data_IF_907118198395
#
_entry.id   IF_907118198395
#
_cell.length_a   1.000
_cell.length_b   1.000
_cell.length_c   1.000
_cell.angle_alpha   90.00
_cell.angle_beta   90.00
_cell.angle_gamma   90.00
#
_symmetry.space_group_name_H-M   'P 1'
#
loop_
_entity.id
_entity.type
_entity.pdbx_description
1 polymer ?
#
# COMPACT_ATOMS: atom_id res chain seq x y z
N UNK A 1 -17.27 6.41 28.39
CA UNK A 1 -15.55 5.27 28.38
C UNK A 1 -15.84 4.61 27.56
N UNK A 2 -15.31 5.01 25.78
CA UNK A 2 -15.32 3.71 24.78
C UNK A 2 -13.88 2.94 25.44
N UNK A 3 -14.29 1.64 25.46
CA UNK A 3 -12.73 0.76 25.64
C UNK A 3 -12.43 0.74 24.04
N UNK A 4 -10.71 1.31 23.37
CA UNK A 4 -10.59 0.88 22.26
C UNK A 4 -9.61 -0.24 22.35
N UNK A 5 -10.48 -1.49 21.83
CA UNK A 5 -9.22 -2.68 21.90
C UNK A 5 -8.54 -2.07 20.95
N UNK A 6 -7.07 -2.37 21.76
CA UNK A 6 -6.11 -2.36 21.02
C UNK A 6 -6.07 -3.73 19.91
N UNK A 7 -5.95 -3.45 18.87
CA UNK A 7 -5.62 -4.78 17.66
C UNK A 7 -4.32 -4.71 17.54
N UNK A 8 -3.77 -5.93 18.73
CA UNK A 8 -2.56 -6.58 17.87
C UNK A 8 -2.15 -6.45 16.68
N UNK A 9 -1.69 -6.12 15.70
CA UNK A 9 -1.13 -6.71 14.22
C UNK A 9 0.77 -6.87 14.32
N UNK A 10 0.61 -8.38 14.64
CA UNK A 10 1.83 -8.82 14.52
C UNK A 10 2.27 -9.02 12.76
N UNK A 11 3.05 -8.37 12.12
CA UNK A 11 3.89 -8.41 11.35
C UNK A 11 4.69 -9.71 11.12
N UNK A 12 4.36 -10.45 10.21
CA UNK A 12 5.22 -11.77 9.96
C UNK A 12 5.94 -11.39 8.06
N UNK A 13 6.75 -10.22 8.51
CA UNK A 13 7.43 -11.00 7.17
C UNK A 13 8.04 -12.09 6.80
N UNK A 14 7.49 -12.94 5.71
CA UNK A 14 8.10 -13.88 5.50
C UNK A 14 8.66 -14.12 4.05
N UNK A 15 9.85 -14.30 3.62
CA UNK A 15 10.79 -14.62 3.07
C UNK A 15 10.45 -15.30 2.02
N UNK A 16 9.74 -14.79 0.61
CA UNK A 16 9.20 -16.09 -0.45
C UNK A 16 8.05 -16.62 -0.49
N UNK A 17 7.04 -16.38 -0.50
CA UNK A 17 5.31 -17.13 -0.69
C UNK A 17 4.68 -15.82 -1.41
N UNK A 18 4.09 -16.50 -2.47
CA UNK A 18 3.31 -15.56 -3.18
C UNK A 18 1.65 -16.09 -2.23
N UNK A 19 1.59 -14.95 -1.49
CA UNK A 19 0.15 -15.77 -0.94
C UNK A 19 -0.60 -14.34 -1.90
N UNK A 20 -1.47 -14.65 -2.54
CA UNK A 20 -2.55 -14.08 -3.32
C UNK A 20 -3.87 -14.68 -3.12
N UNK A 21 -4.10 -14.14 -1.94
CA UNK A 21 -5.91 -14.45 -1.73
C UNK A 21 -6.69 -13.63 -2.70
N UNK A 22 -6.69 -14.89 -3.57
CA UNK A 22 -7.87 -14.62 -5.01
C UNK A 22 -9.27 -14.53 -3.97
N UNK A 23 -10.36 -13.47 -4.15
CA UNK A 23 -11.35 -13.14 -3.51
C UNK A 23 -11.87 -12.85 -4.94
N UNK A 24 -12.79 -13.35 -5.67
CA UNK A 24 -13.92 -13.04 -6.48
C UNK A 24 -14.99 -12.28 -5.95
N UNK A 25 -14.91 -10.48 -5.98
CA UNK A 25 -15.80 -10.08 -5.91
C UNK A 25 -16.32 -9.62 -6.30
N UNK A 26 -17.65 -9.70 -6.56
CA UNK A 26 -18.81 -8.97 -7.40
C UNK A 26 -19.80 -8.20 -7.07
N UNK A 27 -19.89 -7.12 -7.92
CA UNK A 27 -21.16 -5.91 -7.45
C UNK A 27 -22.37 -5.72 -8.27
N UNK A 28 -23.28 -5.45 -7.54
CA UNK A 28 -24.13 -5.33 -8.64
C UNK A 28 -25.47 -4.08 -8.23
N UNK A 29 -25.44 -3.27 -9.29
CA UNK A 29 -26.65 -1.83 -8.94
C UNK A 29 -28.23 -2.52 -9.02
N UNK A 30 -29.02 -1.54 -7.97
CA UNK A 30 -30.44 -2.32 -7.77
C UNK A 30 -31.01 -2.24 -9.43
N UNK A 31 -31.95 -3.36 -9.80
CA UNK A 31 -33.32 -2.70 -10.57
C UNK A 31 -33.44 -4.64 -10.58
N UNK A 32 -34.92 -4.64 -10.44
CA UNK A 32 -35.60 -5.76 -10.12
C UNK A 32 -36.01 -6.77 -10.83
N UNK A 33 -36.22 -7.91 -10.05
CA UNK A 33 -36.85 -9.36 -10.30
C UNK A 33 -37.07 -9.78 -11.18
N UNK A 34 -37.07 -11.55 -11.89
CA UNK A 34 -37.88 -12.27 -11.44
C UNK A 34 -37.48 -13.36 -12.00
N UNK A 35 -38.07 -15.26 -11.46
CA UNK A 35 -38.39 -15.95 -11.74
C UNK A 35 -37.18 -17.34 -12.00
N UNK A 36 -36.58 -18.40 -11.06
CA UNK A 36 -36.56 -19.53 -10.94
C UNK A 36 -36.49 -20.36 -12.22
N UNK A 37 -35.58 -21.34 -11.97
CA UNK A 37 -35.80 -22.67 -12.51
C UNK A 37 -34.29 -23.85 -11.80
N UNK A 38 -34.76 -24.91 -11.53
CA UNK A 38 -34.23 -25.49 -11.08
C UNK A 38 -32.65 -26.56 -11.45
N UNK A 39 -31.99 -26.73 -11.08
CA UNK A 39 -30.61 -28.31 -11.37
C UNK A 39 -29.84 -27.78 -11.47
N UNK A 40 -29.02 -28.90 -10.75
CA UNK A 40 -27.59 -29.32 -10.00
C UNK A 40 -27.13 -28.52 -8.77
N UNK A 41 -27.04 -29.35 -7.86
CA UNK A 41 -26.72 -30.06 -6.28
C UNK A 41 -25.09 -29.45 -6.44
N UNK A 42 -24.81 -27.99 -5.49
CA UNK A 42 -23.20 -28.06 -5.08
C UNK A 42 -23.27 -27.69 -3.20
N UNK A 43 -23.07 -28.33 -2.50
CA UNK A 43 -22.39 -28.63 -1.32
C UNK A 43 -23.34 -27.76 -0.41
N UNK A 44 -23.93 -28.87 0.45
CA UNK A 44 -24.59 -28.31 2.17
C UNK A 44 -24.11 -27.41 3.00
N UNK A 45 -22.40 -27.29 2.69
CA UNK A 45 -21.80 -26.44 3.60
C UNK A 45 -20.95 -25.17 3.21
N UNK A 46 -22.82 -24.50 2.55
CA UNK A 46 -22.08 -23.10 1.75
C UNK A 46 -22.59 -22.32 3.69
N UNK A 47 -21.94 -21.20 4.30
CA UNK A 47 -21.95 -20.14 5.22
C UNK A 47 -22.72 -19.38 4.49
N UNK A 48 -24.06 -18.82 4.94
CA UNK A 48 -24.90 -18.21 4.23
C UNK A 48 -24.49 -16.50 4.70
N UNK A 49 -23.50 -16.32 5.79
CA UNK A 49 -23.31 -15.22 6.22
C UNK A 49 -22.28 -14.64 5.20
N UNK A 50 -22.98 -13.77 4.58
CA UNK A 50 -22.78 -12.53 3.68
C UNK A 50 -21.59 -11.37 4.79
N UNK A 51 -20.61 -11.45 3.85
CA UNK A 51 -19.50 -10.73 4.31
C UNK A 51 -19.98 -8.97 4.12
N UNK A 52 -20.05 -8.20 4.94
CA UNK A 52 -20.31 -6.83 4.71
C UNK A 52 -19.19 -6.19 5.24
N UNK A 53 -18.67 -5.16 4.10
CA UNK A 53 -17.32 -4.09 4.05
C UNK A 53 -18.64 -2.76 3.96
N UNK A 54 -17.33 -1.67 4.84
CA UNK A 54 -18.08 -0.39 4.82
C UNK A 54 -18.37 0.42 3.55
N UNK A 55 -19.34 0.53 3.03
CA UNK A 55 -19.59 1.73 1.91
C UNK A 55 -18.46 2.36 1.36
N UNK A 56 -18.11 2.42 0.25
CA UNK A 56 -16.97 3.02 -0.42
C UNK A 56 -17.58 4.01 -1.36
N UNK A 57 -17.49 4.85 -1.85
CA UNK A 57 -17.24 6.23 -2.83
C UNK A 57 -19.12 6.03 -2.91
N UNK A 58 -20.15 5.46 -2.04
CA UNK A 58 -21.09 5.89 -2.08
C UNK A 58 -21.84 4.28 -2.47
N UNK A 59 -21.45 3.51 -2.65
CA UNK A 59 -21.57 2.20 -2.91
C UNK A 59 -21.51 0.92 -1.80
N UNK A 60 -21.98 -0.06 -1.47
CA UNK A 60 -21.88 -0.93 -0.56
C UNK A 60 -21.57 -2.48 -1.07
N UNK A 61 -20.54 -3.21 -0.86
CA UNK A 61 -19.83 -4.22 -1.33
C UNK A 61 -20.99 -5.50 -0.47
N UNK A 62 -20.90 -6.29 -1.49
CA UNK A 62 -21.55 -7.64 -1.46
C UNK A 62 -20.92 -8.45 -2.31
N UNK A 63 -20.48 -9.79 -1.56
CA UNK A 63 -20.06 -10.88 -2.30
C UNK A 63 -21.91 -11.45 -3.02
N UNK A 64 -21.55 -11.98 -4.32
CA UNK A 64 -22.45 -12.55 -5.29
C UNK A 64 -22.26 -13.65 -5.93
N UNK A 65 -22.78 -14.32 -6.71
CA UNK A 65 -22.24 -15.21 -7.26
C UNK A 65 -22.89 -15.40 -8.90
N UNK A 66 -23.39 -14.36 -9.19
CA UNK A 66 -24.20 -14.12 -10.46
C UNK A 66 -23.70 -13.45 -11.79
N UNK A 67 -22.74 -13.53 -11.74
CA UNK A 67 -21.83 -12.17 -12.73
C UNK A 67 -22.43 -11.28 -12.54
N UNK A 68 -21.00 -9.89 -12.39
CA UNK A 68 -21.03 -8.58 -12.64
C UNK A 68 -20.17 -7.97 -12.73
N UNK A 69 -19.78 -6.53 -12.08
CA UNK A 69 -18.39 -6.25 -11.99
C UNK A 69 -17.22 -6.95 -11.34
N UNK A 70 -16.21 -7.22 -11.53
CA UNK A 70 -15.19 -8.59 -11.35
C UNK A 70 -14.14 -8.18 -11.01
N UNK A 71 -13.83 -8.26 -9.56
CA UNK A 71 -12.11 -8.36 -9.58
C UNK A 71 -11.63 -9.53 -8.91
N UNK A 72 -10.66 -9.79 -8.38
CA UNK A 72 -9.84 -10.86 -8.12
C UNK A 72 -8.62 -10.41 -6.43
N UNK A 73 -9.06 -9.23 -6.44
CA UNK A 73 -8.26 -8.35 -5.84
C UNK A 73 -9.32 -7.64 -4.99
N UNK A 74 -9.34 -8.33 -3.01
CA UNK A 74 -10.23 -7.61 -1.99
C UNK A 74 -9.28 -6.71 -1.41
N UNK A 75 -8.12 -6.99 -1.85
CA UNK A 75 -7.10 -5.90 -0.93
C UNK A 75 -7.52 -4.71 -0.64
N UNK A 76 -7.53 -4.27 -1.94
CA UNK A 76 -8.03 -2.20 -1.88
C UNK A 76 -8.38 -1.72 -1.05
N UNK A 77 -9.48 -2.60 -0.92
CA UNK A 77 -10.71 -2.15 0.38
C UNK A 77 -10.48 -2.29 1.60
N UNK A 78 -9.90 -3.29 2.33
CA UNK A 78 -9.14 -3.90 3.54
C UNK A 78 -7.65 -2.56 3.72
N UNK A 79 -7.32 -2.09 2.46
CA UNK A 79 -6.10 -1.32 2.91
C UNK A 79 -6.44 -0.20 3.36
N UNK A 80 -7.78 0.41 2.32
CA UNK A 80 -8.72 2.01 2.60
C UNK A 80 -9.52 1.78 3.71
N UNK A 81 -9.92 0.96 4.16
CA UNK A 81 -10.55 0.79 5.75
C UNK A 81 -9.19 0.68 7.10
N UNK A 82 -8.03 0.26 6.76
CA UNK A 82 -6.59 0.35 7.54
C UNK A 82 -6.30 2.27 7.43
N UNK A 83 -6.01 2.69 5.96
CA UNK A 83 -5.75 3.77 5.68
C UNK A 83 -6.76 5.06 6.67
N UNK A 84 -7.96 4.83 6.51
CA UNK A 84 -8.62 5.54 7.23
C UNK A 84 -8.64 5.75 8.60
N UNK A 85 -8.50 4.83 9.19
CA UNK A 85 -8.17 5.09 10.86
C UNK A 85 -6.05 5.36 10.81
N UNK A 86 -5.63 5.13 10.27
CA UNK A 86 -3.99 5.54 10.75
C UNK A 86 -3.33 6.59 9.50
N UNK A 87 -3.96 6.92 8.27
CA UNK A 87 -4.10 8.73 7.90
C UNK A 87 -2.98 8.69 6.99
N UNK A 88 -1.93 7.27 6.69
CA UNK A 88 -0.95 7.02 5.72
C UNK A 88 -0.93 8.00 5.03
N UNK A 89 -2.17 7.65 3.85
CA UNK A 89 -1.57 7.99 2.37
C UNK A 89 -1.80 9.59 2.79
N UNK A 90 -2.42 10.49 3.66
CA UNK A 90 -2.47 11.91 3.64
C UNK A 90 -1.79 12.39 4.17
N UNK A 91 -0.62 11.30 5.26
CA UNK A 91 0.68 12.24 5.60
C UNK A 91 1.92 12.28 4.93
N UNK A 92 2.18 10.82 3.50
CA UNK A 92 2.79 11.44 2.65
C UNK A 92 2.32 12.22 1.67
N UNK A 93 1.00 12.35 1.68
CA UNK A 93 0.68 13.24 0.16
C UNK A 93 1.28 14.72 1.07
N UNK A 94 1.15 14.81 1.89
CA UNK A 94 1.13 16.47 3.00
C UNK A 94 3.13 16.77 2.57
N UNK A 95 3.68 15.35 2.71
CA UNK A 95 5.38 16.02 3.04
C UNK A 95 5.85 15.75 1.50
N UNK A 96 5.08 15.08 0.63
CA UNK A 96 5.75 15.54 -0.96
C UNK A 96 5.55 16.61 -1.46
N UNK A 97 6.06 17.72 -2.60
CA UNK A 97 5.22 18.28 -3.26
C UNK A 97 5.08 18.85 -4.31
N UNK A 98 3.65 18.60 -4.94
CA UNK A 98 3.22 18.18 -5.87
C UNK A 98 3.82 19.78 -6.83
N UNK A 99 4.70 19.75 -7.19
CA UNK A 99 4.81 20.51 -8.57
C UNK A 99 4.62 20.82 -9.95
N UNK A 100 3.07 19.83 -10.26
CA UNK A 100 2.48 19.93 -11.48
C UNK A 100 2.00 21.44 -11.68
N UNK A 101 1.41 21.98 -13.35
CA UNK A 101 0.58 22.39 -13.00
C UNK A 101 -0.91 22.48 -12.48
N UNK A 102 -1.29 22.91 -11.81
CA UNK A 102 -2.67 22.34 -11.36
C UNK A 102 -3.71 22.36 -12.36
N UNK A 103 -3.47 22.94 -13.53
CA UNK A 103 -4.07 23.25 -14.69
C UNK A 103 -4.20 21.93 -15.23
N UNK A 104 -3.40 21.40 -15.24
CA UNK A 104 -3.14 19.61 -16.32
C UNK A 104 -3.00 18.51 -15.26
N UNK A 105 -3.80 18.37 -13.89
CA UNK A 105 -3.70 17.73 -13.01
C UNK A 105 -5.25 17.00 -12.79
N UNK A 106 -5.22 15.89 -13.37
CA UNK A 106 -6.70 15.05 -13.77
C UNK A 106 -6.58 14.16 -11.99
N UNK A 107 -5.27 13.97 -12.06
CA UNK A 107 -5.07 13.11 -10.79
C UNK A 107 -4.88 13.79 -9.48
N UNK A 108 -4.84 14.11 -8.07
CA UNK A 108 -4.51 14.73 -7.52
C UNK A 108 -3.30 13.95 -6.84
N UNK A 109 -2.63 14.36 -6.44
CA UNK A 109 -1.03 13.39 -5.81
C UNK A 109 -1.91 12.21 -4.44
N UNK A 110 -2.61 13.15 -4.10
CA UNK A 110 -3.23 11.73 -2.88
C UNK A 110 -3.79 10.62 -3.43
N UNK A 111 -4.30 11.20 -4.46
CA UNK A 111 -5.11 9.61 -5.51
C UNK A 111 -4.13 8.84 -5.97
N UNK A 112 -3.09 9.55 -6.51
CA UNK A 112 -1.82 8.74 -7.33
C UNK A 112 -1.32 7.83 -6.01
N UNK A 113 -0.46 8.19 -5.29
CA UNK A 113 -0.10 7.95 -3.44
C UNK A 113 -0.67 6.84 -3.43
N UNK A 114 -2.11 6.96 -2.95
CA UNK A 114 -2.91 5.62 -2.55
C UNK A 114 -3.31 4.64 -3.89
N UNK A 115 -3.26 4.78 -5.09
CA UNK A 115 -3.67 3.95 -6.03
C UNK A 115 -1.56 3.06 -6.01
N UNK A 116 -0.94 3.96 -6.03
CA UNK A 116 0.72 3.56 -5.91
C UNK A 116 0.82 1.80 -4.53
N UNK A 117 0.45 2.94 -3.49
CA UNK A 117 0.81 2.48 -2.08
C UNK A 117 -0.31 0.63 -2.26
N UNK A 118 -1.16 0.96 -2.81
CA UNK A 118 -2.21 0.22 -2.53
C UNK A 118 -2.00 -1.20 -3.83
N UNK A 119 -1.70 -0.92 -5.01
CA UNK A 119 -0.94 -1.94 -6.21
C UNK A 119 -0.26 -2.31 -5.62
N UNK A 120 1.42 -1.91 -4.94
CA UNK A 120 2.37 -2.53 -4.35
C UNK A 120 2.13 -3.42 -3.33
N UNK A 121 1.10 -3.19 -2.13
CA UNK A 121 0.53 -3.65 -0.93
C UNK A 121 -0.03 -5.08 -1.41
N UNK A 122 -0.92 -5.02 -2.68
CA UNK A 122 -1.49 -6.18 -3.27
C UNK A 122 -0.56 -6.93 -4.22
N UNK A 123 0.12 -6.79 -4.07
CA UNK A 123 1.43 -7.62 -5.22
C UNK A 123 1.82 -7.30 -6.53
N UNK A 124 1.62 -5.95 -6.54
CA UNK A 124 1.62 -5.44 -7.89
C UNK A 124 3.02 -4.56 -7.91
N UNK A 125 4.05 -4.78 -8.11
CA UNK A 125 5.05 -3.56 -7.22
C UNK A 125 5.82 -3.15 -8.57
N UNK A 126 5.91 -3.89 -9.33
CA UNK A 126 7.00 -3.67 -10.60
C UNK A 126 5.76 -2.39 -11.93
N UNK A 127 4.27 -2.21 -11.13
CA UNK A 127 3.89 -1.24 -11.82
C UNK A 127 3.42 -1.62 -13.30
N UNK A 128 3.37 -2.16 -13.84
CA UNK A 128 3.33 -2.56 -15.57
C UNK A 128 1.84 -2.62 -15.53
N UNK A 129 0.80 -3.20 -14.84
CA UNK A 129 -0.17 -3.50 -14.67
C UNK A 129 -0.97 -2.19 -13.83
N UNK A 130 -0.70 -1.04 -14.06
CA UNK A 130 -1.36 0.08 -13.62
C UNK A 130 -2.52 0.46 -14.87
N UNK A 131 -2.14 0.01 -16.12
CA UNK A 131 -2.90 0.55 -17.27
C UNK A 131 -4.38 0.02 -17.01
N UNK A 132 -4.27 -1.52 -16.68
CA UNK A 132 -5.01 -2.83 -16.03
C UNK A 132 -5.88 -2.48 -14.77
N UNK A 133 -5.68 -2.31 -14.26
CA UNK A 133 -6.05 -1.88 -12.72
C UNK A 133 -6.78 -0.76 -12.69
N UNK A 134 -6.41 0.61 -13.21
CA UNK A 134 -7.28 1.43 -13.39
C UNK A 134 -8.81 1.47 -13.66
N UNK A 135 -9.02 0.26 -14.15
CA UNK A 135 -10.52 0.34 -14.41
C UNK A 135 -11.33 -1.11 -13.54
N UNK A 136 -10.16 -1.74 -13.03
CA UNK A 136 -10.52 -2.63 -11.37
C UNK A 136 -11.52 -2.00 -10.45
N UNK A 137 -12.69 -2.86 -10.38
CA UNK A 137 -13.64 -2.22 -9.34
C UNK A 137 -13.36 -2.07 -8.22
N UNK A 138 -12.50 -2.91 -7.58
CA UNK A 138 -12.17 -2.80 -5.89
C UNK A 138 -11.06 -1.77 -6.09
N UNK A 139 -9.93 -1.47 -7.06
CA UNK A 139 -8.96 -0.67 -6.85
C UNK A 139 -9.38 0.71 -6.84
N UNK A 140 -10.79 0.81 -7.43
CA UNK A 140 -11.40 2.32 -8.13
C UNK A 140 -12.02 2.88 -6.58
N UNK A 141 -13.09 1.84 -5.84
CA UNK A 141 -13.45 2.00 -4.52
C UNK A 141 -12.30 1.98 -3.40
N UNK A 142 -11.39 1.21 -3.29
CA UNK A 142 -9.86 1.15 -2.57
C UNK A 142 -9.83 3.11 -2.55
N UNK A 143 -9.79 3.35 -3.70
CA UNK A 143 -9.24 4.83 -3.94
C UNK A 143 -10.93 5.56 -3.70
N UNK A 144 -11.58 4.81 -3.14
CA UNK A 144 -12.62 6.12 -3.15
C UNK A 144 -13.67 6.53 -4.38
N UNK A 145 -13.19 5.62 -5.36
CA UNK A 145 -14.03 6.35 -7.12
C UNK A 145 -14.83 5.35 -6.71
N UNK A 146 -15.62 5.90 -8.31
CA UNK A 146 -16.98 5.17 -8.23
C UNK A 146 -16.24 4.13 -9.48
N UNK A 147 -16.62 2.52 -8.99
CA UNK A 147 -16.08 1.60 -9.87
C UNK A 147 -16.78 1.18 -11.50
N UNK A 148 -17.76 2.07 -11.72
CA UNK A 148 -18.03 1.25 -12.71
C UNK A 148 -18.33 2.87 -13.64
N UNK A 149 -18.31 4.24 -13.43
CA UNK A 149 -17.79 4.82 -14.34
C UNK A 149 -16.64 5.35 -15.19
N UNK A 150 -16.46 5.84 -16.32
CA UNK A 150 -15.15 5.86 -16.98
C UNK A 150 -14.50 7.02 -16.77
N UNK A 151 -15.25 8.08 -16.13
CA UNK A 151 -14.67 9.10 -15.61
C UNK A 151 -13.91 9.39 -14.06
N UNK A 152 -14.20 7.87 -13.66
CA UNK A 152 -13.22 7.66 -12.10
C UNK A 152 -12.32 6.91 -12.25
N UNK A 153 -12.16 6.46 -13.45
CA UNK A 153 -10.90 5.48 -13.96
C UNK A 153 -9.61 6.56 -13.09
N UNK A 154 -8.97 5.53 -12.66
CA UNK A 154 -7.51 5.75 -11.89
C UNK A 154 -6.32 6.21 -12.85
N UNK A 155 -5.33 6.16 -12.43
CA UNK A 155 -4.30 6.92 -13.45
C UNK A 155 -3.43 6.31 -13.92
N UNK A 156 -3.44 5.92 -15.29
CA UNK A 156 -2.57 4.81 -16.09
C UNK A 156 -1.33 4.97 -16.12
N UNK A 157 -0.57 3.80 -16.55
CA UNK A 157 0.88 3.57 -15.86
C UNK A 157 1.67 5.02 -16.13
N UNK A 158 1.55 5.25 -17.73
CA UNK A 158 2.34 6.41 -18.14
C UNK A 158 2.62 7.70 -16.75
N UNK A 159 0.92 7.68 -16.20
CA UNK A 159 1.10 8.89 -14.75
C UNK A 159 1.43 8.37 -13.75
N UNK A 160 1.96 7.55 -13.64
CA UNK A 160 2.55 6.70 -12.37
C UNK A 160 3.78 6.74 -12.51
N UNK A 161 4.24 6.31 -13.47
CA UNK A 161 5.86 6.77 -14.23
C UNK A 161 6.06 7.89 -13.49
N UNK A 162 6.05 8.87 -14.50
CA UNK A 162 6.02 10.14 -14.04
C UNK A 162 5.75 10.63 -12.87
N UNK A 163 5.18 9.70 -11.74
CA UNK A 163 4.92 10.35 -10.45
C UNK A 163 6.08 9.82 -9.73
N UNK A 164 6.75 8.39 -9.90
CA UNK A 164 7.68 7.66 -9.34
C UNK A 164 8.93 8.80 -9.94
N UNK A 165 8.88 9.34 -10.82
CA UNK A 165 10.14 9.87 -11.34
C UNK A 165 10.09 11.54 -10.88
N UNK A 166 9.35 11.77 -10.75
CA UNK A 166 9.22 13.26 -10.08
C UNK A 166 9.84 13.30 -8.74
N UNK A 167 9.88 12.64 -7.71
CA UNK A 167 10.28 12.24 -6.39
C UNK A 167 11.70 13.03 -6.17
N UNK A 168 11.93 13.74 -5.62
CA UNK A 168 13.77 14.28 -5.41
C UNK A 168 13.93 14.03 -4.05
N UNK A 169 15.35 14.01 -3.67
CA UNK A 169 15.81 13.57 -2.54
C UNK A 169 15.32 14.09 -1.43
N UNK A 170 14.85 15.76 -1.79
CA UNK A 170 14.38 16.82 -0.14
C UNK A 170 12.40 15.85 -0.29
N UNK A 171 12.06 15.73 -1.34
CA UNK A 171 10.53 14.71 -0.85
C UNK A 171 10.64 13.05 -0.13
N UNK A 172 11.97 12.63 -0.55
CA UNK A 172 12.08 11.90 -0.09
C UNK A 172 12.88 11.64 1.48
N UNK A 173 13.43 12.67 1.49
CA UNK A 173 13.78 13.30 3.37
C UNK A 173 12.44 13.19 3.81
N UNK A 174 11.45 14.15 2.99
CA UNK A 174 10.25 14.73 4.33
C UNK A 174 9.30 13.27 4.14
N UNK A 175 9.63 12.05 3.43
CA UNK A 175 8.84 11.35 3.30
C UNK A 175 8.78 10.09 4.50
N UNK A 176 10.57 10.42 4.62
CA UNK A 176 11.23 9.05 5.82
C UNK A 176 10.71 10.25 7.40
N UNK A 177 10.71 11.25 7.47
CA UNK A 177 10.11 12.17 8.54
C UNK A 177 8.65 11.74 9.02
N UNK A 178 7.67 11.74 7.79
CA UNK A 178 6.39 11.30 7.88
C UNK A 178 6.27 9.82 8.36
N UNK A 179 6.94 8.93 8.21
CA UNK A 179 7.10 7.72 8.35
C UNK A 179 7.37 8.02 10.30
N UNK A 180 8.23 8.68 10.68
CA UNK A 180 8.56 8.94 11.74
C UNK A 180 7.38 9.29 12.78
N UNK A 181 6.88 10.54 12.31
CA UNK A 181 5.47 10.95 12.72
C UNK A 181 4.16 9.72 12.76
N UNK A 182 4.27 8.95 11.96
CA UNK A 182 3.42 7.75 11.82
C UNK A 182 3.42 6.88 12.70
N UNK A 183 4.46 6.66 13.28
CA UNK A 183 5.36 5.77 14.12
C UNK A 183 4.58 6.40 15.65
N UNK A 184 5.35 7.73 15.56
CA UNK A 184 4.89 8.12 16.79
C UNK A 184 3.55 8.24 17.24
N UNK A 185 2.33 9.01 16.04
CA UNK A 185 1.33 9.00 16.27
C UNK A 185 0.66 7.44 16.32
N UNK A 186 0.96 6.54 16.60
CA UNK A 186 0.68 4.58 17.05
C UNK A 186 0.53 4.84 18.16
N UNK A 187 0.99 5.61 18.82
CA UNK A 187 1.46 5.60 20.27
C UNK A 187 -0.03 6.60 21.11
N UNK A 188 -0.63 6.17 21.91
CA UNK A 188 -1.78 6.65 22.78
C UNK A 188 -0.71 7.75 24.08
N UNK A 189 0.17 7.28 24.17
CA UNK A 189 1.01 7.81 25.36
C UNK A 189 2.54 7.11 25.33
N UNK A 190 3.75 8.26 25.37
CA UNK A 190 4.70 7.90 25.21
C UNK A 190 5.28 6.77 25.86
N UNK A 191 6.13 5.66 25.33
CA UNK A 191 6.49 4.31 25.63
C UNK A 191 7.88 4.53 26.54
N UNK A 192 7.63 3.80 27.73
CA UNK A 192 9.08 4.22 28.74
C UNK A 192 10.10 3.63 28.39
N UNK A 193 10.43 2.73 27.35
CA UNK A 193 11.96 2.50 26.74
C UNK A 193 11.16 2.51 25.17
N UNK A 194 12.59 2.40 24.14
CA UNK A 194 12.31 2.39 23.01
C UNK A 194 13.85 1.66 22.77
N UNK A 195 13.53 0.41 21.60
CA UNK A 195 14.65 -0.35 21.06
C UNK A 195 14.68 -0.18 19.74
N UNK A 196 15.78 0.42 19.28
CA UNK A 196 15.56 0.84 17.54
C UNK A 196 16.86 -0.58 17.09
N UNK A 197 16.19 -1.66 16.09
CA UNK A 197 16.51 -1.82 15.32
C UNK A 197 16.70 -1.44 13.87
N UNK A 198 18.19 -1.39 13.70
CA UNK A 198 18.82 -0.74 12.32
C UNK A 198 19.88 -1.22 11.87
N UNK A 199 18.92 -1.76 10.62
CA UNK A 199 19.34 -3.22 9.72
C UNK A 199 19.60 -2.54 8.32
N UNK A 200 19.97 -2.45 7.04
CA UNK A 200 20.08 -2.75 6.13
C UNK A 200 19.61 -4.20 5.42
N UNK A 201 18.55 -3.24 4.03
CA UNK A 201 17.95 -5.26 3.42
C UNK A 201 18.74 -4.93 1.85
N UNK A 202 18.75 -5.87 0.68
CA UNK A 202 19.15 -5.45 -0.42
C UNK A 202 17.71 -5.14 -1.16
N UNK A 203 18.14 -4.14 -1.70
CA UNK A 203 16.89 -3.60 -2.83
C UNK A 203 17.82 -3.89 -4.36
N UNK A 204 17.61 -4.96 -5.05
CA UNK A 204 18.45 -5.59 -5.74
C UNK A 204 17.78 -4.76 -7.48
N UNK A 205 18.90 -4.53 -7.88
CA UNK A 205 18.88 -3.79 -9.66
C UNK A 205 18.84 -4.63 -10.36
N UNK A 206 17.63 -4.10 -11.93
CA UNK A 206 18.35 -4.85 -12.90
C UNK A 206 18.48 -4.18 -14.12
N UNK A 207 19.95 -4.26 -15.00
CA UNK A 207 20.06 -3.65 -15.62
C UNK A 207 21.23 -2.38 -15.09
N UNK A 208 21.09 -1.64 -15.99
CA UNK A 208 22.46 -0.11 -15.50
C UNK A 208 21.54 0.71 -14.98
N UNK A 209 20.93 0.84 -13.64
CA UNK A 209 20.39 1.67 -13.00
C UNK A 209 21.04 2.61 -12.45
N UNK A 210 21.04 3.51 -12.08
CA UNK A 210 21.40 5.22 -11.64
C UNK A 210 21.85 4.39 -9.98
N UNK A 211 22.91 5.06 -9.68
CA UNK A 211 23.32 5.17 -8.17
C UNK A 211 23.22 3.62 -7.66
N UNK A 212 23.19 2.33 -8.21
CA UNK A 212 23.22 1.28 -8.20
C UNK A 212 24.29 0.76 -7.94
N UNK A 213 25.02 -0.03 -6.51
CA UNK A 213 26.25 -0.46 -6.59
C UNK A 213 26.80 -1.74 -6.22
N UNK A 214 27.83 -2.63 -6.84
CA UNK A 214 28.07 -4.25 -6.42
C UNK A 214 27.94 -4.03 -4.72
N UNK A 215 27.06 -5.12 -4.29
CA UNK A 215 27.28 -5.21 -2.68
C UNK A 215 27.98 -6.93 -2.20
N UNK A 216 29.32 -6.72 -1.90
CA UNK A 216 29.56 -8.56 -1.42
C UNK A 216 29.03 -9.31 -0.72
N UNK A 217 28.72 -9.01 0.24
CA UNK A 217 27.14 -9.93 1.26
C UNK A 217 26.33 -10.13 0.16
N UNK A 218 25.38 -9.20 -0.42
CA UNK A 218 24.35 -9.72 -1.22
C UNK A 218 24.60 -10.54 -2.76
N UNK A 219 26.06 -10.50 -2.91
CA UNK A 219 26.39 -10.67 -4.34
C UNK A 219 25.62 -9.97 -5.77
N UNK A 220 24.96 -9.04 -5.41
CA UNK A 220 24.77 -8.34 -6.56
C UNK A 220 24.18 -6.63 -6.77
N UNK A 221 24.54 -6.17 -7.47
CA UNK A 221 23.77 -4.92 -7.83
C UNK A 221 22.52 -4.53 -6.73
N UNK A 222 22.58 -3.28 -6.04
CA UNK A 222 21.64 -3.05 -5.28
C UNK A 222 21.80 -1.57 -4.70
N UNK A 223 20.68 -1.39 -4.55
CA UNK A 223 20.32 -0.01 -3.23
C UNK A 223 20.22 -0.98 -1.84
N UNK A 224 20.78 -0.36 -0.93
CA UNK A 224 21.28 -0.39 0.63
C UNK A 224 20.30 0.14 1.39
N UNK A 225 18.87 0.47 1.02
CA UNK A 225 17.59 1.13 2.03
C UNK A 225 18.22 0.47 3.48
N UNK A 226 18.42 1.72 4.43
CA UNK A 226 18.44 1.63 5.97
C UNK A 226 17.16 1.77 6.55
N UNK A 227 17.03 0.84 7.02
CA UNK A 227 15.28 0.55 7.96
C UNK A 227 15.49 0.89 9.11
N UNK A 228 14.63 1.27 9.98
CA UNK A 228 14.74 1.80 11.42
C UNK A 228 13.20 0.56 11.60
N UNK A 229 13.25 -0.05 12.78
CA UNK A 229 12.64 -0.55 13.37
C UNK A 229 12.03 -0.77 15.19
N UNK A 230 11.21 -0.60 15.22
CA UNK A 230 10.98 -0.86 17.34
C UNK A 230 11.12 -2.37 17.30
N UNK A 231 12.37 -2.72 18.19
CA UNK A 231 12.57 -4.02 18.34
C UNK A 231 11.88 -4.80 19.18
N UNK A 232 10.86 -3.63 20.16
CA UNK A 232 9.78 -4.61 20.74
C UNK A 232 8.63 -4.86 20.29
N UNK A 233 7.84 -3.98 18.90
CA UNK A 233 6.64 -4.12 18.38
C UNK A 233 6.98 -4.49 17.03
N UNK A 234 7.95 -4.68 16.77
CA UNK A 234 8.08 -4.93 15.08
C UNK A 234 7.64 -3.75 14.47
N UNK A 235 7.37 -2.64 14.89
CA UNK A 235 6.89 -1.63 13.99
C UNK A 235 7.70 -0.62 12.98
N UNK A 236 7.69 -0.21 11.81
CA UNK A 236 8.55 0.54 11.07
C UNK A 236 8.67 1.98 12.00
N UNK A 237 9.53 2.50 12.23
CA UNK A 237 10.06 3.75 12.46
C UNK A 237 9.93 4.94 11.08
N UNK A 238 11.03 4.41 10.14
CA UNK A 238 10.88 5.08 9.13
C UNK A 238 12.11 4.00 8.06
N UNK A 239 12.05 4.81 7.01
CA UNK A 239 13.05 4.09 6.01
C UNK A 239 13.90 5.39 5.49
N UNK A 240 15.85 5.45 5.23
CA UNK A 240 16.65 6.17 4.84
C UNK A 240 16.97 5.59 3.35
N UNK A 241 16.72 5.90 2.48
CA UNK A 241 17.60 5.17 1.18
C UNK A 241 19.03 5.90 1.22
N UNK A 242 19.53 4.68 1.15
CA UNK A 242 21.78 4.91 1.10
C UNK A 242 22.00 4.66 -0.27
N UNK A 243 22.75 5.40 -0.90
CA UNK A 243 23.85 4.75 -2.18
C UNK A 243 24.18 3.69 -1.55
N UNK A 244 24.63 2.75 -2.75
CA UNK A 244 24.86 0.79 -2.21
C UNK A 244 26.27 1.11 -1.89
N UNK A 245 27.47 1.95 -2.45
CA UNK A 245 28.54 2.47 -2.33
C UNK A 245 29.52 2.31 -0.65
N UNK A 246 28.16 2.52 0.02
CA UNK A 246 28.51 2.23 2.01
C UNK A 246 28.81 1.03 1.80
N UNK A 247 30.30 1.05 2.03
CA UNK A 247 30.76 -0.26 2.64
C UNK A 247 29.72 -0.78 4.09
N UNK A 248 29.56 -1.71 3.90
CA UNK A 248 29.05 -2.52 5.35
C UNK A 248 30.04 -2.85 6.35
N UNK A 249 31.33 -1.66 6.46
CA UNK A 249 32.24 -2.14 7.64
C UNK A 249 32.92 -0.76 7.88
N UNK A 250 32.19 0.13 6.76
CA UNK A 250 32.53 1.92 7.70
C UNK A 250 31.12 2.52 7.82
N UNK A 251 31.07 2.09 9.20
CA UNK A 251 29.50 3.01 9.52
C UNK A 251 29.36 2.04 11.24
N UNK A 252 29.82 1.41 11.75
CA UNK A 252 29.95 1.45 13.42
C UNK A 252 30.15 1.98 14.23
N UNK A 253 30.86 3.71 13.89
CA UNK A 253 30.49 4.75 14.55
C UNK A 253 29.49 5.84 14.12
N UNK A 254 28.63 6.91 14.49
CA UNK A 254 28.96 7.71 13.88
C UNK A 254 26.74 8.24 13.66
N UNK A 255 26.34 7.35 13.97
CA UNK A 255 25.02 7.69 14.36
C UNK A 255 24.08 7.64 16.12
N UNK A 256 25.00 6.86 16.86
CA UNK A 256 24.31 7.09 18.21
C UNK A 256 24.42 8.17 19.23
N UNK A 257 24.14 9.47 17.97
CA UNK A 257 24.24 10.98 18.79
C UNK A 257 22.85 11.65 17.59
N UNK A 258 21.73 10.99 17.70
CA UNK A 258 20.79 12.07 17.67
C UNK A 258 19.63 11.59 18.66
N UNK A 259 19.63 12.27 19.41
CA UNK A 259 18.88 12.54 20.98
C UNK A 259 17.28 11.88 20.72
#
# INVERSE_FOLDING_TARGET
MIQYKQIHLTWIFHKKGRIACKCLIELRLPHQSFVNTNSLLPMSNSTPTQLRFAPSAGFSLRADFEGGGLSSDLGPLLLRGIDRQIGLTARLTSALADRRHPGYVQHPLRDLLTQRIFQIASGYEDGNDSQSLRHDPMFRLGAGRAPFDPKDALASGATMSRLEHAATSRDIYRASQALVEQFIAGFAQPPAALVLDMDHSEDAVYGQQPLAFYNHHYRSHCYLPLFLFDGLSGALVTVVPRLGGGAASVGRGDFNQIV
#
